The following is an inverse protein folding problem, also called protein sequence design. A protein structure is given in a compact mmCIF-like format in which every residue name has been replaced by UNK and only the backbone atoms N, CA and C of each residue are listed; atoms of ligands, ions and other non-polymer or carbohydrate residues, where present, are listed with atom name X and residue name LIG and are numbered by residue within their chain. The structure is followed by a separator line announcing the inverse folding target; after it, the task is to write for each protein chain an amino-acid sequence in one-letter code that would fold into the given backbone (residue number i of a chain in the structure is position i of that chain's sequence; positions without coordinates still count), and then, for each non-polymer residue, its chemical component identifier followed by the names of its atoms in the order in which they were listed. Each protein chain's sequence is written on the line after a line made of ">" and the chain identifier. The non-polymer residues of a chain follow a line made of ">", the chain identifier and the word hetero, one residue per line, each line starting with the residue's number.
data_IF_011750985546
#
_entry.id   IF_011750985546
#
_cell.length_a   1.000
_cell.length_b   1.000
_cell.length_c   1.000
_cell.angle_alpha   90.00
_cell.angle_beta   90.00
_cell.angle_gamma   90.00
#
_symmetry.space_group_name_H-M   'P 1'
#
loop_
_entity.id
_entity.type
_entity.pdbx_description
1 polymer ?
#
# COMPACT_ATOMS: atom_id res chain seq x y z
N UNK A 1 26.62 -36.79 0.06
CA UNK A 1 25.42 -36.02 0.57
C UNK A 1 25.13 -35.06 0.46
N UNK A 2 24.61 -34.37 -0.32
CA UNK A 2 24.52 -33.08 -1.43
C UNK A 2 23.01 -32.48 -1.11
N UNK A 3 22.74 -32.04 0.01
CA UNK A 3 21.75 -31.33 0.50
C UNK A 3 20.96 -30.32 -0.66
N UNK A 4 20.05 -30.36 -1.51
CA UNK A 4 19.48 -29.53 -1.98
C UNK A 4 18.64 -28.46 -1.28
N UNK A 5 18.96 -27.28 -0.91
CA UNK A 5 18.70 -26.37 -0.29
C UNK A 5 17.52 -25.59 -1.55
N UNK A 6 16.55 -26.02 -2.00
CA UNK A 6 15.43 -25.34 -2.75
C UNK A 6 14.82 -24.51 -2.03
N UNK A 7 15.24 -23.00 -1.77
CA UNK A 7 14.55 -21.78 -1.57
C UNK A 7 13.41 -21.90 -2.35
N UNK A 8 12.31 -21.99 -1.99
CA UNK A 8 10.71 -22.02 -2.35
C UNK A 8 10.48 -20.47 -1.99
N UNK A 9 10.74 -19.70 -3.53
CA UNK A 9 10.39 -18.42 -3.63
C UNK A 9 8.44 -18.92 -4.15
N UNK A 10 8.20 -18.86 -3.14
CA UNK A 10 6.47 -19.20 -2.56
C UNK A 10 5.48 -18.03 -3.70
N UNK A 11 5.67 -17.44 -4.52
CA UNK A 11 4.91 -16.37 -5.69
C UNK A 11 3.48 -16.61 -4.88
N UNK A 12 2.65 -15.74 -5.23
CA UNK A 12 1.36 -15.81 -4.39
C UNK A 12 0.37 -16.85 -5.77
N UNK A 13 0.07 -17.64 -5.30
CA UNK A 13 -0.89 -18.95 -5.84
C UNK A 13 -2.43 -17.58 -6.61
N UNK A 14 -2.13 -18.52 -8.08
CA UNK A 14 -3.05 -17.76 -8.89
C UNK A 14 -4.35 -17.33 -8.25
N UNK A 15 -5.12 -18.26 -7.48
CA UNK A 15 -6.39 -17.69 -7.10
C UNK A 15 -6.61 -16.59 -6.14
N UNK A 16 -5.77 -16.96 -5.25
CA UNK A 16 -5.43 -15.47 -4.37
C UNK A 16 -5.12 -14.66 -4.98
N UNK A 17 -4.39 -14.58 -5.87
CA UNK A 17 -4.08 -13.34 -6.56
C UNK A 17 -5.42 -12.35 -7.50
N UNK A 18 -5.95 -13.64 -8.20
CA UNK A 18 -7.17 -13.28 -9.29
C UNK A 18 -8.46 -12.57 -7.94
N UNK A 19 -8.42 -13.45 -6.78
CA UNK A 19 -9.67 -12.80 -5.90
C UNK A 19 -9.32 -11.58 -5.49
N UNK A 20 -8.56 -11.24 -4.98
CA UNK A 20 -7.60 -10.28 -4.24
C UNK A 20 -7.70 -9.12 -5.30
N UNK A 21 -7.31 -8.89 -6.78
CA UNK A 21 -7.56 -8.04 -7.66
C UNK A 21 -8.59 -7.90 -8.05
N UNK A 22 -9.78 -8.56 -7.97
CA UNK A 22 -11.22 -8.45 -8.25
C UNK A 22 -11.67 -7.63 -6.93
N UNK A 23 -11.25 -7.97 -6.04
CA UNK A 23 -11.80 -7.28 -4.60
C UNK A 23 -11.01 -5.73 -4.66
N UNK A 24 -9.99 -5.58 -4.79
CA UNK A 24 -8.96 -4.53 -5.19
C UNK A 24 -9.88 -3.44 -6.59
N UNK A 25 -10.07 -4.24 -7.24
CA UNK A 25 -10.61 -3.27 -8.37
C UNK A 25 -11.96 -2.98 -7.90
N UNK A 26 -13.06 -3.57 -7.12
CA UNK A 26 -14.07 -3.09 -6.20
C UNK A 26 -13.95 -1.75 -5.28
N UNK A 27 -12.90 -2.05 -4.78
CA UNK A 27 -12.73 -0.75 -3.67
C UNK A 27 -11.78 0.16 -3.86
N UNK A 28 -11.20 0.41 -4.99
CA UNK A 28 -11.00 1.49 -6.10
C UNK A 28 -12.01 2.15 -6.14
N UNK A 29 -12.93 1.71 -6.95
CA UNK A 29 -14.24 1.77 -7.57
C UNK A 29 -15.08 2.63 -6.32
N UNK A 30 -15.16 2.11 -5.16
CA UNK A 30 -15.64 2.60 -4.21
C UNK A 30 -15.19 3.36 -3.02
N UNK A 31 -13.63 4.15 -3.06
CA UNK A 31 -13.50 4.56 -3.14
C UNK A 31 -13.37 6.09 -4.03
N UNK A 32 -13.63 5.89 -5.30
CA UNK A 32 -14.13 6.91 -5.55
C UNK A 32 -15.31 7.17 -5.58
N UNK A 33 -16.13 6.21 -4.97
CA UNK A 33 -17.86 6.65 -5.03
C UNK A 33 -18.16 7.82 -4.16
N UNK A 34 -17.22 6.76 -2.97
CA UNK A 34 -17.15 7.00 -1.49
C UNK A 34 -15.59 8.16 -0.77
N UNK A 35 -15.04 9.15 -1.33
CA UNK A 35 -13.74 9.48 -1.05
C UNK A 35 -13.88 10.10 0.25
N UNK A 36 -12.48 9.84 1.07
CA UNK A 36 -12.56 10.55 2.39
C UNK A 36 -12.59 12.27 2.00
N UNK A 37 -13.44 13.10 2.57
CA UNK A 37 -13.61 14.55 2.16
C UNK A 37 -13.23 14.93 3.50
N UNK A 38 -12.56 16.03 3.87
CA UNK A 38 -12.08 16.77 5.30
C UNK A 38 -13.24 17.62 5.61
N UNK A 39 -13.68 17.42 6.65
CA UNK A 39 -15.14 18.15 7.19
C UNK A 39 -16.52 17.64 6.33
N UNK A 40 -16.48 16.52 5.30
CA UNK A 40 -17.70 16.93 4.53
C UNK A 40 -17.67 15.49 4.68
N UNK A 41 -17.13 14.53 4.52
CA UNK A 41 -16.85 12.97 4.41
C UNK A 41 -15.53 12.23 5.40
N UNK A 42 -15.99 12.48 6.28
CA UNK A 42 -14.82 12.15 7.58
C UNK A 42 -14.29 10.79 7.44
N UNK A 43 -15.72 9.65 7.22
CA UNK A 43 -16.04 8.37 7.18
C UNK A 43 -15.65 7.58 5.60
N UNK A 44 -15.57 8.48 4.84
CA UNK A 44 -15.39 7.90 3.40
C UNK A 44 -13.66 7.27 3.54
N UNK A 45 -13.13 6.46 2.06
CA UNK A 45 -12.24 5.58 2.24
C UNK A 45 -11.63 6.54 1.78
N UNK A 46 -10.23 6.37 2.31
CA UNK A 46 -8.83 7.00 2.30
C UNK A 46 -8.32 6.08 1.28
N UNK A 47 -8.16 6.92 -0.28
CA UNK A 47 -7.18 6.17 -1.32
C UNK A 47 -5.51 6.33 -1.24
N UNK A 48 -5.23 4.95 -0.71
CA UNK A 48 -3.42 5.72 -0.45
C UNK A 48 -2.66 4.79 -1.66
N UNK A 49 -3.48 3.48 -1.88
CA UNK A 49 -2.67 2.90 -2.86
C UNK A 49 -2.65 3.13 -4.66
N UNK A 50 -3.20 4.51 -4.43
CA UNK A 50 -3.25 5.43 -6.01
C UNK A 50 -2.47 6.58 -5.66
N UNK A 51 -1.54 6.91 -6.70
CA UNK A 51 -0.89 8.22 -6.53
C UNK A 51 -2.11 9.27 -7.62
N UNK A 52 -2.39 10.61 -7.01
CA UNK A 52 -3.01 11.52 -7.97
C UNK A 52 -2.17 11.41 -9.28
N UNK A 53 -2.79 11.62 -10.33
CA UNK A 53 -2.40 11.41 -11.79
C UNK A 53 -1.59 12.67 -12.14
N UNK A 54 -1.96 13.80 -11.33
CA UNK A 54 -1.19 15.22 -11.60
C UNK A 54 0.77 14.67 -11.10
N UNK A 55 0.83 13.66 -10.15
CA UNK A 55 2.51 13.50 -10.10
C UNK A 55 3.09 12.43 -10.94
N UNK A 56 2.25 11.49 -11.89
CA UNK A 56 2.50 10.94 -12.68
C UNK A 56 2.26 11.42 -13.73
N UNK A 57 1.70 12.48 -14.60
CA UNK A 57 1.42 13.69 -15.85
C UNK A 57 2.05 14.81 -15.39
N UNK A 58 3.43 15.17 -15.50
CA UNK A 58 3.76 16.24 -15.77
C UNK A 58 3.14 16.75 -17.12
N UNK A 59 2.71 16.66 -17.87
CA UNK A 59 2.70 16.62 -19.10
C UNK A 59 1.42 15.77 -20.25
N UNK A 60 0.12 15.75 -19.55
CA UNK A 60 -0.92 15.29 -20.19
C UNK A 60 -2.08 15.28 -19.43
N UNK A 61 -3.05 16.72 -19.73
CA UNK A 61 -4.90 16.29 -19.33
C UNK A 61 -5.83 15.76 -19.83
N UNK A 62 -6.14 14.58 -18.91
CA UNK A 62 -7.54 14.81 -19.18
C UNK A 62 -8.40 14.31 -17.66
N UNK A 63 -9.51 15.03 -17.45
CA UNK A 63 -10.31 14.71 -16.34
C UNK A 63 -11.08 13.50 -15.72
N UNK A 64 -10.31 12.75 -14.84
CA UNK A 64 -11.17 11.87 -14.43
C UNK A 64 -10.48 11.43 -12.86
N UNK A 65 -10.84 12.01 -12.15
CA UNK A 65 -10.10 12.02 -11.08
C UNK A 65 -10.48 13.51 -9.72
N UNK A 66 -11.64 13.03 -9.28
CA UNK A 66 -12.36 14.39 -8.35
C UNK A 66 -11.44 14.42 -7.51
N UNK A 67 -10.66 15.64 -7.39
CA UNK A 67 -9.62 15.48 -5.76
C UNK A 67 -9.16 16.84 -5.95
N UNK A 68 -9.53 17.95 -5.38
CA UNK A 68 -9.57 19.05 -4.74
C UNK A 68 -8.08 18.79 -4.08
N UNK A 69 -6.55 18.22 -4.38
CA UNK A 69 -6.01 17.59 -3.55
C UNK A 69 -5.06 18.56 -3.78
N UNK A 70 -4.67 19.97 -3.15
CA UNK A 70 -3.04 20.25 -3.07
C UNK A 70 -2.60 19.51 -2.28
N UNK A 71 -1.26 18.75 -3.02
CA UNK A 71 -0.38 17.47 -2.26
C UNK A 71 0.26 18.61 -1.50
N UNK A 72 0.81 17.24 -0.55
CA UNK A 72 1.47 17.74 1.06
C UNK A 72 2.57 18.87 0.74
N UNK A 73 3.23 19.69 1.29
CA UNK A 73 4.39 20.44 1.12
C UNK A 73 5.50 20.01 1.14
N UNK A 74 6.06 19.46 0.18
CA UNK A 74 7.44 19.31 -0.21
C UNK A 74 7.57 18.38 -1.50
N UNK A 75 8.51 17.76 -1.92
CA UNK A 75 9.02 16.76 -3.29
C UNK A 75 8.57 15.78 -2.32
N UNK A 76 8.16 14.58 -3.38
CA UNK A 76 7.79 13.32 -2.97
C UNK A 76 8.80 12.30 -2.41
N UNK A 77 10.77 12.90 -2.45
CA UNK A 77 11.61 12.61 -1.55
C UNK A 77 11.57 12.57 -0.49
N UNK A 78 11.05 14.11 -0.07
CA UNK A 78 10.69 14.43 1.10
C UNK A 78 9.84 13.96 2.08
N UNK A 79 8.84 13.90 1.46
CA UNK A 79 7.71 12.82 1.81
C UNK A 79 7.48 11.64 2.29
N UNK A 80 8.20 10.74 1.03
CA UNK A 80 8.36 9.57 1.18
C UNK A 80 9.75 9.18 2.55
N UNK A 81 11.15 10.29 2.75
CA UNK A 81 11.45 10.20 3.70
C UNK A 81 10.80 10.61 5.00
N UNK A 82 9.70 11.35 5.20
CA UNK A 82 9.27 11.78 6.50
C UNK A 82 8.49 10.70 6.88
N UNK A 83 7.41 9.94 5.91
CA UNK A 83 7.02 8.87 6.05
C UNK A 83 7.54 8.15 6.64
N UNK A 84 8.84 7.25 6.28
CA UNK A 84 9.41 6.40 7.04
C UNK A 84 9.68 6.86 8.02
N UNK A 85 10.36 7.71 8.63
CA UNK A 85 10.57 8.29 9.62
C UNK A 85 9.94 8.10 10.54
N UNK A 86 8.49 8.89 10.53
CA UNK A 86 7.50 8.63 11.39
C UNK A 86 6.62 7.06 11.40
N UNK A 87 6.51 6.52 10.69
CA UNK A 87 6.33 4.78 11.11
C UNK A 87 7.35 4.16 11.65
N UNK A 88 8.80 4.74 11.69
CA UNK A 88 9.38 4.00 12.15
C UNK A 88 9.55 4.44 13.85
N UNK A 89 9.13 5.84 14.28
CA UNK A 89 9.06 6.37 15.12
C UNK A 89 8.10 5.58 15.87
N UNK A 90 6.40 5.51 15.43
CA UNK A 90 5.36 5.18 15.47
C UNK A 90 4.73 3.95 16.30
N UNK A 91 5.78 3.12 15.47
CA UNK A 91 6.09 1.56 15.50
C UNK A 91 7.32 0.74 16.63
N UNK A 92 8.00 1.71 16.37
CA UNK A 92 9.24 1.48 17.13
C UNK A 92 10.13 0.33 16.78
N UNK A 93 10.58 -0.54 17.62
CA UNK A 93 12.03 -1.71 17.29
C UNK A 93 11.53 -2.77 16.56
N UNK A 94 9.72 -3.11 16.27
CA UNK A 94 9.49 -4.03 16.10
C UNK A 94 8.21 -4.22 15.23
N UNK A 95 7.61 -2.63 14.46
CA UNK A 95 6.30 -2.67 14.18
C UNK A 95 6.30 -2.74 13.04
N UNK A 96 6.84 -1.86 12.22
CA UNK A 96 6.21 -1.40 10.79
C UNK A 96 7.52 -1.93 10.09
N UNK A 97 8.28 -2.15 8.95
CA UNK A 97 9.40 -1.76 8.28
C UNK A 97 8.99 -1.14 6.82
N UNK A 98 9.58 -0.14 6.94
CA UNK A 98 8.57 1.05 5.76
C UNK A 98 10.10 1.78 4.89
N UNK A 99 10.04 1.27 3.88
CA UNK A 99 11.30 1.78 2.47
C UNK A 99 10.48 2.34 1.50
N UNK A 100 11.54 3.09 0.92
CA UNK A 100 11.04 3.68 -0.40
C UNK A 100 11.03 3.21 -1.76
N UNK A 101 10.07 3.51 -2.37
CA UNK A 101 9.97 2.47 -3.71
C UNK A 101 9.95 3.59 -4.65
N UNK A 102 11.21 3.43 -5.71
CA UNK A 102 10.82 3.77 -7.01
C UNK A 102 11.49 3.00 -8.25
N UNK A 103 11.22 3.26 -8.91
CA UNK A 103 11.43 2.20 -10.17
C UNK A 103 10.64 2.57 -11.54
N UNK A 104 10.79 2.08 -12.78
CA UNK A 104 10.54 2.21 -14.11
C UNK A 104 9.03 2.01 -13.77
N UNK A 105 8.27 3.08 -14.08
CA UNK A 105 6.39 2.91 -14.38
C UNK A 105 6.05 3.12 -12.66
N UNK A 106 6.62 3.35 -11.80
CA UNK A 106 6.42 3.77 -10.57
C UNK A 106 6.67 5.38 -9.99
N UNK A 107 5.87 5.97 -10.24
CA UNK A 107 6.31 7.79 -9.99
C UNK A 107 6.95 7.61 -8.63
N UNK A 108 7.65 8.67 -8.02
CA UNK A 108 8.40 9.00 -6.94
C UNK A 108 6.89 8.95 -5.89
N UNK A 109 7.35 8.82 -4.86
CA UNK A 109 6.04 8.81 -3.46
C UNK A 109 5.67 7.88 -3.10
N UNK A 110 6.48 6.10 -3.36
CA UNK A 110 5.58 5.44 -2.77
C UNK A 110 6.43 4.96 -1.68
N UNK A 111 5.57 4.25 -0.73
CA UNK A 111 6.21 3.37 0.74
C UNK A 111 5.73 1.75 0.11
N UNK A 112 6.65 1.54 0.55
CA UNK A 112 6.60 -0.35 0.40
C UNK A 112 6.67 -0.23 2.36
N UNK A 113 5.26 -0.96 3.04
CA UNK A 113 5.04 -1.50 4.61
C UNK A 113 4.88 -2.71 4.34
N UNK A 114 6.03 -3.57 5.43
CA UNK A 114 5.45 -4.83 5.61
C UNK A 114 5.30 -4.79 7.01
N UNK A 115 3.95 -5.15 6.84
CA UNK A 115 2.84 -5.57 7.97
C UNK A 115 2.19 -7.05 7.89
N UNK A 116 3.83 -8.16 8.03
CA UNK A 116 3.52 -9.42 7.81
C UNK A 116 3.16 -9.94 9.66
N UNK A 117 3.98 -9.77 10.38
CA UNK A 117 3.76 -9.11 11.92
C UNK A 117 2.22 -8.67 12.57
N UNK A 118 1.85 -8.19 11.59
CA UNK A 118 -0.29 -7.48 11.95
C UNK A 118 -0.93 -8.95 11.07
N UNK A 119 -0.30 -9.96 10.74
CA UNK A 119 -1.09 -10.96 10.46
C UNK A 119 -1.39 -11.87 10.92
N UNK A 120 -2.42 -12.92 11.22
CA UNK A 120 -2.43 -13.92 11.74
C UNK A 120 -1.17 -15.50 11.48
N UNK A 121 -0.73 -15.33 10.05
CA UNK A 121 0.47 -16.35 10.11
C UNK A 121 0.95 -15.25 8.49
N UNK A 122 2.09 -14.45 8.95
CA UNK A 122 2.64 -13.64 8.79
C UNK A 122 3.34 -14.43 7.19
N UNK A 123 3.01 -15.83 7.04
CA UNK A 123 3.92 -16.32 6.03
C UNK A 123 2.45 -16.74 4.43
N UNK A 124 1.21 -15.98 5.06
CA UNK A 124 0.25 -16.95 4.37
C UNK A 124 -0.32 -15.27 3.58
N UNK A 125 -0.48 -15.23 2.09
CA UNK A 125 -1.02 -14.67 1.48
C UNK A 125 -2.22 -14.61 1.51
N UNK A 126 -3.25 -15.78 2.12
CA UNK A 126 -4.66 -15.71 2.69
C UNK A 126 -4.76 -14.32 3.62
N UNK A 127 -3.74 -14.44 4.66
CA UNK A 127 -3.76 -13.43 5.80
C UNK A 127 -3.13 -12.07 6.04
N UNK A 128 -2.88 -12.05 4.40
CA UNK A 128 -2.58 -10.95 3.44
C UNK A 128 -4.02 -10.15 2.88
N UNK A 129 -4.27 -10.82 2.66
CA UNK A 129 -6.04 -10.54 2.55
C UNK A 129 -7.18 -10.10 3.12
N UNK A 130 -6.80 -10.84 4.38
CA UNK A 130 -7.75 -10.84 5.41
C UNK A 130 -7.64 -9.27 6.02
N UNK A 131 -5.99 -9.25 6.05
CA UNK A 131 -5.67 -7.97 6.68
C UNK A 131 -5.97 -6.68 6.11
N UNK A 132 -5.93 -6.87 4.62
CA UNK A 132 -6.23 -5.95 3.35
C UNK A 132 -7.70 -5.68 4.19
N UNK A 133 -8.55 -6.83 3.20
CA UNK A 133 -10.46 -6.89 3.55
C UNK A 133 -10.25 -5.63 4.89
N UNK A 134 -9.97 -6.17 6.02
CA UNK A 134 -9.87 -5.37 7.33
C UNK A 134 -9.55 -3.65 7.43
N UNK A 135 -8.14 -3.58 6.68
CA UNK A 135 -8.11 -2.44 6.30
C UNK A 135 -8.88 -1.41 5.70
N UNK A 136 -9.61 -2.16 4.46
CA UNK A 136 -10.80 -1.32 3.71
C UNK A 136 -11.74 -1.27 4.27
N UNK A 137 -12.43 -2.78 5.05
CA UNK A 137 -13.80 -2.17 5.08
C UNK A 137 -14.00 -2.14 7.14
N UNK A 138 -13.04 -2.01 7.75
CA UNK A 138 -13.05 -1.22 9.10
C UNK A 138 -12.36 -0.30 9.34
N UNK A 139 -11.55 0.01 8.81
CA UNK A 139 -10.62 1.83 8.80
C UNK A 139 -10.93 2.32 7.55
N UNK A 140 -11.61 2.05 6.64
CA UNK A 140 -11.42 2.66 5.27
C UNK A 140 -10.41 3.42 4.54
N UNK A 141 -9.07 2.69 4.81
CA UNK A 141 -7.97 2.74 4.42
C UNK A 141 -7.68 1.84 3.27
N UNK A 142 -7.69 2.27 1.89
CA UNK A 142 -6.96 1.57 0.85
C UNK A 142 -5.52 1.58 0.64
N UNK A 143 -5.15 0.28 0.99
CA UNK A 143 -3.47 -0.05 0.66
C UNK A 143 -3.44 -0.70 -0.99
N UNK A 144 -2.47 -0.45 -1.84
CA UNK A 144 -2.10 -1.51 -2.59
C UNK A 144 -1.47 -2.76 -1.71
N UNK A 145 -2.47 -4.59 -1.95
CA UNK A 145 -1.58 -5.58 -1.43
C UNK A 145 -0.16 -6.39 -2.50
N UNK A 146 0.97 -6.72 -2.16
CA UNK A 146 2.09 -6.77 -2.49
C UNK A 146 1.39 -8.09 -3.12
N UNK A 147 0.70 -8.79 -2.82
CA UNK A 147 -0.04 -10.29 -3.58
C UNK A 147 -0.46 -9.74 -5.20
N UNK A 148 -1.16 -8.75 -5.61
CA UNK A 148 -1.29 -8.55 -6.68
C UNK A 148 -0.13 -7.68 -8.05
N UNK A 149 1.09 -7.59 -7.55
CA UNK A 149 2.24 -7.41 -8.10
C UNK A 149 1.92 -5.86 -8.51
N UNK A 150 2.79 -5.47 -9.38
CA UNK A 150 3.04 -4.42 -10.33
C UNK A 150 1.90 -3.96 -11.01
N UNK A 151 1.21 -3.13 -11.69
CA UNK A 151 0.77 -2.78 -12.73
C UNK A 151 1.84 -3.88 -14.15
N UNK A 152 1.32 -4.23 -14.88
CA UNK A 152 1.82 -5.23 -16.11
C UNK A 152 2.20 -3.68 -17.13
N UNK A 153 3.56 -3.27 -16.88
CA UNK A 153 4.43 -2.37 -18.19
C UNK A 153 4.15 -3.32 -19.43
N UNK A 154 3.03 -2.55 -20.21
CA UNK A 154 3.46 -3.18 -21.63
C UNK A 154 4.19 -3.50 -22.62
N UNK A 155 5.28 -3.53 -21.69
CA UNK A 155 7.05 -3.99 -22.91
C UNK A 155 7.69 -5.03 -21.56
N UNK A 156 7.40 -5.75 -22.09
CA UNK A 156 8.40 -7.61 -21.14
C UNK A 156 9.46 -6.96 -21.29
N UNK A 157 9.94 -5.95 -22.13
CA UNK A 157 11.27 -6.14 -23.05
C UNK A 157 12.47 -5.44 -22.50
N UNK A 158 12.36 -4.74 -21.34
CA UNK A 158 12.92 -3.94 -20.42
C UNK A 158 13.25 -4.47 -18.77
N UNK A 159 12.47 -5.74 -18.02
CA UNK A 159 12.46 -6.25 -17.23
C UNK A 159 13.78 -6.82 -16.67
N UNK A 160 14.71 -6.00 -15.76
CA UNK A 160 15.66 -6.87 -14.95
C UNK A 160 14.92 -7.59 -13.78
N UNK A 161 15.21 -8.26 -13.11
CA UNK A 161 15.09 -9.29 -12.06
C UNK A 161 14.81 -8.18 -10.57
N UNK A 162 15.48 -7.33 -10.79
CA UNK A 162 14.97 -6.76 -9.34
C UNK A 162 14.20 -5.57 -9.01
N UNK A 163 13.33 -5.39 -10.01
CA UNK A 163 11.93 -4.35 -9.80
C UNK A 163 10.98 -5.04 -10.08
N UNK A 164 10.38 -6.43 -10.05
CA UNK A 164 9.18 -6.82 -10.00
C UNK A 164 8.50 -6.75 -8.66
N UNK A 165 7.71 -5.30 -8.73
CA UNK A 165 6.49 -4.82 -7.56
C UNK A 165 5.77 -6.03 -6.88
N UNK A 166 5.86 -7.43 -7.18
CA UNK A 166 5.39 -8.42 -6.38
C UNK A 166 6.15 -8.30 -4.88
N UNK A 167 5.82 -8.97 -4.21
CA UNK A 167 6.51 -8.99 -3.50
C UNK A 167 6.49 -10.54 -3.26
N UNK A 168 7.37 -11.14 -3.45
CA UNK A 168 7.75 -12.62 -2.91
C UNK A 168 7.73 -12.98 -1.65
N UNK A 169 7.17 -12.07 -0.60
CA UNK A 169 6.79 -12.22 0.44
C UNK A 169 5.19 -11.82 0.96
N UNK A 170 4.58 -12.65 1.93
CA UNK A 170 3.01 -12.08 1.96
C UNK A 170 3.39 -10.62 3.08
N UNK A 171 2.37 -10.17 3.30
CA UNK A 171 2.45 -8.96 4.15
C UNK A 171 2.93 -7.60 3.37
N UNK A 172 3.57 -7.62 2.16
CA UNK A 172 4.00 -6.16 1.65
C UNK A 172 2.75 -5.37 1.45
N UNK A 173 2.72 -4.07 1.59
CA UNK A 173 1.29 -3.11 1.03
C UNK A 173 2.48 -2.10 0.29
N UNK A 174 2.30 -0.97 -0.50
CA UNK A 174 1.97 -0.28 -0.59
C UNK A 174 1.51 0.91 -0.98
N UNK A 175 1.89 2.12 0.00
CA UNK A 175 1.50 3.50 -0.11
C UNK A 175 2.06 4.55 -0.62
N UNK A 176 0.72 5.27 -1.48
CA UNK A 176 1.32 6.07 -2.16
C UNK A 176 0.75 7.43 -1.18
N UNK A 177 2.14 8.19 -0.72
CA UNK A 177 1.86 9.28 0.44
C UNK A 177 2.49 11.10 -0.28
N UNK A 178 2.85 10.73 -1.77
CA UNK A 178 2.86 12.11 -2.72
C UNK A 178 1.45 12.32 -3.26
N UNK A 179 0.69 11.53 -3.11
CA UNK A 179 -0.52 12.04 -4.04
C UNK A 179 -1.58 12.31 -3.70
N UNK A 180 -1.81 12.64 -2.38
CA UNK A 180 -3.16 12.79 -1.83
C UNK A 180 -2.58 14.33 -0.64
N UNK A 181 -3.64 15.00 -0.61
CA UNK A 181 -4.11 15.78 0.23
C UNK A 181 -3.35 15.67 1.85
N UNK A 182 -2.51 17.02 2.32
CA UNK A 182 -1.78 16.42 3.88
C UNK A 182 -3.21 15.97 4.84
N UNK A 183 -4.58 16.24 4.97
CA UNK A 183 -4.97 15.49 5.80
C UNK A 183 -5.46 14.16 5.40
N UNK A 184 -5.80 14.15 4.25
CA UNK A 184 -5.93 12.75 3.86
C UNK A 184 -4.65 12.00 4.02
N UNK A 185 -3.57 12.14 3.90
CA UNK A 185 -2.42 11.19 4.24
C UNK A 185 -2.30 11.14 6.13
N UNK A 186 -2.87 12.19 6.76
CA UNK A 186 -2.58 12.53 8.14
C UNK A 186 -3.55 11.57 8.56
N UNK A 187 -4.68 11.41 7.69
CA UNK A 187 -6.13 10.80 8.38
C UNK A 187 -5.91 8.96 8.04
N UNK A 188 -5.45 8.71 6.95
CA UNK A 188 -4.96 7.27 6.53
C UNK A 188 -3.62 6.95 7.64
N UNK A 189 -3.04 7.57 7.68
CA UNK A 189 -2.28 6.84 8.62
C UNK A 189 -2.21 6.46 10.13
N UNK A 190 -3.16 7.83 10.64
CA UNK A 190 -3.94 7.87 11.66
C UNK A 190 -5.26 6.58 11.94
N UNK A 191 -5.59 6.10 11.10
CA UNK A 191 -6.67 4.87 10.82
C UNK A 191 -5.66 3.60 10.67
N UNK A 192 -4.56 4.00 10.14
CA UNK A 192 -3.89 2.64 9.69
C UNK A 192 -3.14 2.52 11.11
N UNK A 193 -2.78 3.09 11.64
CA UNK A 193 -1.83 3.21 13.07
C UNK A 193 -2.78 2.10 14.26
N UNK A 194 -4.39 3.03 14.13
CA UNK A 194 -5.34 2.78 15.28
C UNK A 194 -5.95 1.08 14.62
N UNK A 195 -6.00 0.80 13.76
CA UNK A 195 -5.99 -1.10 13.28
C UNK A 195 -4.76 -1.64 13.63
N UNK A 196 -3.82 -0.98 13.41
CA UNK A 196 -1.94 -1.88 14.00
C UNK A 196 -2.21 -2.17 15.34
N UNK A 197 -2.40 -1.26 15.74
CA UNK A 197 -2.14 -1.48 17.68
C UNK A 197 -3.61 -2.10 17.85
N UNK A 198 -4.74 -2.22 17.71
CA UNK A 198 -6.23 -2.99 17.74
C UNK A 198 -5.49 -4.21 17.50
N UNK A 199 -4.93 -4.94 16.94
CA UNK A 199 -4.61 -6.30 16.54
C UNK A 199 -3.17 -6.50 17.00
N UNK A 200 -2.24 -5.34 17.24
CA UNK A 200 -1.26 -6.12 18.30
C UNK A 200 -1.69 -6.46 19.76
N UNK A 201 -2.46 -5.65 20.14
CA UNK A 201 -3.16 -5.61 21.20
C UNK A 201 -4.52 -7.32 21.65
N UNK A 202 -4.91 -7.31 20.62
CA UNK A 202 -6.23 -8.04 20.62
C UNK A 202 -5.18 -9.68 20.34
N UNK A 203 -4.04 -9.55 19.30
CA UNK A 203 -3.25 -10.80 19.42
C UNK A 203 -2.27 -11.22 20.11
N UNK A 204 -2.29 -10.10 21.24
CA UNK A 204 -0.60 -10.92 22.68
C UNK A 204 0.25 -10.50 21.82
N UNK A 205 0.66 -9.86 21.13
CA UNK A 205 1.91 -9.67 20.12
C UNK A 205 2.73 -8.23 20.89
N UNK A 206 3.58 -8.63 21.95
CA UNK A 206 4.26 -7.36 22.93
C UNK A 206 5.97 -7.23 22.79
#
# INVERSE_FOLDING_TARGET
>A
SSSSSSSSSSSCPPDVRANLSARYADAVRRAADDPFVPYENANGIVNLAECSTTLTNRGETTNRGGGWDDPPEGTPEELTRATIAELGALFGQGGVEATAVTGPGIGPGFVRLRLAQFQDDPTSWASEAELWESMVETYGVLLRPGAIGAVESRDESAMSDDVAFGSNEPGTFLACVAGRSEEALLTGMDRLRTQLLQRKFLHGRW
#
